data_IF_893782065186
#
_entry.id   IF_893782065186
#
_cell.length_a   1.000
_cell.length_b   1.000
_cell.length_c   1.000
_cell.angle_alpha   90.00
_cell.angle_beta   90.00
_cell.angle_gamma   90.00
#
_symmetry.space_group_name_H-M   'P 1'
#
loop_
_entity.id
_entity.type
_entity.pdbx_description
1 polymer ?
#
# COMPACT_ATOMS: atom_id res chain seq x y z
N UNK A 1 -57.51 10.00 -19.79
CA UNK A 1 -58.23 10.36 -20.93
C UNK A 1 -57.33 10.77 -22.22
N UNK A 2 -56.75 12.28 -22.07
CA UNK A 2 -55.58 12.44 -22.92
C UNK A 2 -54.46 11.31 -23.43
N UNK A 3 -53.84 10.78 -22.37
CA UNK A 3 -52.67 9.77 -22.65
C UNK A 3 -53.39 8.13 -23.36
N UNK A 4 -55.12 8.14 -23.34
CA UNK A 4 -55.48 6.60 -24.13
C UNK A 4 -55.70 7.12 -25.19
N UNK A 5 -56.33 8.71 -25.78
CA UNK A 5 -56.65 8.83 -26.95
C UNK A 5 -55.13 8.98 -28.03
N UNK A 6 -54.50 9.29 -27.52
CA UNK A 6 -52.81 9.63 -28.09
C UNK A 6 -52.54 7.93 -28.53
N UNK A 7 -53.04 7.01 -27.16
CA UNK A 7 -52.37 5.63 -27.82
C UNK A 7 -53.60 5.01 -28.74
N UNK A 8 -54.66 5.31 -29.04
CA UNK A 8 -55.47 5.22 -30.16
C UNK A 8 -55.08 5.70 -31.66
N UNK A 9 -54.55 7.11 -31.48
CA UNK A 9 -54.24 7.96 -32.86
C UNK A 9 -52.82 7.27 -33.18
N UNK A 10 -51.96 6.84 -32.57
CA UNK A 10 -50.33 5.81 -32.93
C UNK A 10 -51.20 4.34 -33.27
N UNK A 11 -52.26 3.72 -33.07
CA UNK A 11 -52.29 2.60 -33.30
C UNK A 11 -53.18 2.52 -34.85
N UNK A 12 -53.86 3.74 -34.89
CA UNK A 12 -54.75 3.89 -36.58
C UNK A 12 -53.57 3.94 -37.60
N UNK A 13 -52.80 4.71 -37.19
CA UNK A 13 -51.54 5.26 -38.31
C UNK A 13 -50.42 4.04 -38.49
N UNK A 14 -50.70 3.48 -39.63
CA UNK A 14 -49.47 2.18 -40.11
C UNK A 14 -47.85 2.83 -40.48
N UNK A 15 -48.04 4.04 -40.44
CA UNK A 15 -46.66 4.74 -41.07
C UNK A 15 -46.21 5.08 -39.22
N UNK A 16 -47.04 5.00 -38.73
CA UNK A 16 -46.47 6.07 -37.43
C UNK A 16 -46.02 4.73 -36.29
N UNK A 17 -47.52 3.66 -36.25
CA UNK A 17 -47.08 2.47 -35.68
C UNK A 17 -45.52 1.24 -36.08
N UNK A 18 -45.38 1.83 -37.13
CA UNK A 18 -43.73 0.83 -37.96
C UNK A 18 -42.86 2.00 -37.08
N UNK A 19 -42.79 3.46 -37.12
CA UNK A 19 -41.60 4.01 -36.56
C UNK A 19 -41.77 3.52 -35.28
N UNK A 20 -42.59 3.70 -34.23
CA UNK A 20 -42.95 3.12 -32.65
C UNK A 20 -42.26 1.66 -32.48
N UNK A 21 -42.14 0.56 -33.30
CA UNK A 21 -41.87 -0.49 -33.13
C UNK A 21 -40.51 -0.25 -33.72
N UNK A 22 -39.48 0.55 -34.71
CA UNK A 22 -38.56 0.45 -34.72
C UNK A 22 -37.78 1.13 -33.52
N UNK A 23 -38.57 1.43 -33.20
CA UNK A 23 -37.95 2.83 -32.15
C UNK A 23 -37.82 2.04 -30.71
N UNK A 24 -39.13 0.84 -30.50
CA UNK A 24 -38.92 -0.24 -29.98
C UNK A 24 -38.14 -1.23 -29.46
N UNK A 25 -38.05 -1.90 -30.61
CA UNK A 25 -36.52 -2.84 -31.24
C UNK A 25 -35.53 -2.21 -30.97
N UNK A 26 -35.24 -0.88 -30.95
CA UNK A 26 -33.47 -0.68 -30.43
C UNK A 26 -33.23 -0.06 -29.36
N UNK A 27 -34.61 0.92 -28.50
CA UNK A 27 -34.56 1.21 -27.36
C UNK A 27 -35.04 0.33 -26.50
N UNK A 28 -35.27 -0.74 -26.64
CA UNK A 28 -35.74 -1.78 -25.70
C UNK A 28 -35.09 -2.65 -24.82
N UNK A 29 -34.25 -3.30 -25.99
CA UNK A 29 -33.31 -3.96 -25.05
C UNK A 29 -31.92 -2.97 -24.43
N UNK A 30 -31.93 -1.46 -24.19
CA UNK A 30 -30.93 -0.79 -23.81
C UNK A 30 -31.45 -0.75 -22.07
N UNK A 31 -33.11 -0.23 -22.55
CA UNK A 31 -33.84 -0.11 -21.54
C UNK A 31 -34.02 -1.23 -20.05
N UNK A 32 -34.44 -2.34 -21.42
CA UNK A 32 -34.07 -3.93 -20.28
C UNK A 32 -32.88 -3.74 -19.80
N UNK A 33 -31.26 -4.26 -20.39
CA UNK A 33 -30.35 -3.94 -19.56
C UNK A 33 -30.03 -2.75 -18.56
N UNK A 34 -30.34 -1.60 -19.05
CA UNK A 34 -30.29 -0.50 -17.58
C UNK A 34 -31.02 -1.06 -16.68
N UNK A 35 -32.45 -1.40 -16.39
CA UNK A 35 -33.09 -2.52 -15.70
C UNK A 35 -32.41 -2.98 -15.11
N UNK A 36 -32.07 -4.15 -15.80
CA UNK A 36 -31.60 -5.09 -14.95
C UNK A 36 -30.17 -5.14 -14.42
N UNK A 37 -29.59 -3.83 -14.77
CA UNK A 37 -27.93 -3.80 -13.91
C UNK A 37 -28.54 -2.55 -12.66
N UNK A 38 -29.51 -1.87 -13.15
CA UNK A 38 -29.96 -1.37 -11.69
C UNK A 38 -30.35 -2.32 -10.46
N UNK A 39 -31.48 -3.35 -11.31
CA UNK A 39 -31.86 -3.94 -10.45
C UNK A 39 -30.47 -5.16 -9.71
N UNK A 40 -29.74 -5.51 -10.13
CA UNK A 40 -28.67 -6.03 -9.83
C UNK A 40 -27.58 -5.93 -9.21
N UNK A 41 -27.78 -4.39 -9.27
CA UNK A 41 -26.79 -3.24 -8.09
C UNK A 41 -27.56 -2.76 -7.36
N UNK A 42 -28.77 -2.72 -6.99
CA UNK A 42 -29.82 -2.88 -6.00
C UNK A 42 -29.95 -4.11 -5.43
N UNK A 43 -29.81 -5.29 -6.02
CA UNK A 43 -29.94 -6.75 -5.21
C UNK A 43 -28.48 -7.24 -4.67
N UNK A 44 -27.64 -6.35 -4.86
CA UNK A 44 -25.63 -6.73 -5.04
C UNK A 44 -25.87 -5.98 -3.85
N UNK A 45 -25.70 -6.43 -2.76
CA UNK A 45 -25.04 -6.10 -1.30
C UNK A 45 -24.21 -7.25 -1.02
N UNK A 46 -23.21 -6.44 -1.31
CA UNK A 46 -21.45 -7.06 -0.99
C UNK A 46 -21.56 -7.31 0.45
N UNK A 47 -21.58 -8.82 0.98
CA UNK A 47 -21.33 -8.77 2.58
C UNK A 47 -20.38 -8.60 3.07
N UNK A 48 -18.92 -7.60 2.16
CA UNK A 48 -18.01 -7.20 2.93
C UNK A 48 -18.18 -6.32 3.52
N UNK A 49 -19.37 -5.23 2.90
CA UNK A 49 -19.62 -4.04 3.58
C UNK A 49 -20.41 -3.83 4.62
N UNK A 50 -20.91 -5.14 5.39
CA UNK A 50 -21.64 -5.42 6.69
C UNK A 50 -20.17 -6.14 7.60
N UNK A 51 -19.39 -6.64 7.23
CA UNK A 51 -18.50 -6.90 8.29
C UNK A 51 -18.11 -6.18 9.03
N UNK A 52 -17.83 -4.71 9.03
CA UNK A 52 -17.70 -4.03 9.95
C UNK A 52 -19.48 -3.71 11.61
N UNK A 53 -20.21 -4.39 11.39
CA UNK A 53 -21.23 -4.11 12.05
C UNK A 53 -21.24 -5.50 13.05
N UNK A 54 -21.45 -6.61 12.93
CA UNK A 54 -20.99 -7.39 13.38
C UNK A 54 -20.35 -7.79 14.76
N UNK A 55 -19.05 -7.02 14.54
CA UNK A 55 -17.84 -7.30 15.76
C UNK A 55 -18.02 -6.09 17.25
N UNK A 56 -19.32 -5.29 16.93
CA UNK A 56 -19.89 -4.00 17.88
C UNK A 56 -21.01 -4.52 18.48
N UNK A 57 -21.47 -5.34 18.12
CA UNK A 57 -22.74 -5.49 19.02
C UNK A 57 -22.45 -7.06 20.17
N UNK A 58 -21.56 -7.46 20.84
CA UNK A 58 -21.31 -8.08 21.44
C UNK A 58 -20.21 -7.82 22.46
N UNK A 59 -20.78 -6.56 23.13
CA UNK A 59 -19.51 -5.85 24.30
C UNK A 59 -19.86 -4.63 24.85
N UNK A 60 -21.52 -4.16 24.94
CA UNK A 60 -22.22 -3.44 25.31
C UNK A 60 -23.66 -3.95 26.04
N UNK A 61 -23.39 -4.70 26.59
CA UNK A 61 -25.00 -5.29 27.55
C UNK A 61 -25.12 -5.84 29.15
N UNK A 62 -25.09 -5.12 30.13
CA UNK A 62 -24.93 -5.52 31.29
C UNK A 62 -23.51 -4.85 32.44
N UNK A 63 -23.84 -3.44 32.62
CA UNK A 63 -23.63 -3.58 34.17
C UNK A 63 -22.96 -2.03 34.68
N UNK A 64 -24.70 -1.60 34.54
CA UNK A 64 -24.33 -0.26 35.72
C UNK A 64 -25.84 0.00 36.09
N UNK A 65 -25.68 -0.73 37.46
CA UNK A 65 -26.53 -0.56 38.81
C UNK A 65 -25.68 -0.60 40.21
N UNK A 66 -25.93 0.77 40.70
CA UNK A 66 -25.56 1.38 41.29
C UNK A 66 -25.16 0.84 42.89
N UNK A 67 -23.81 1.47 43.60
CA UNK A 67 -23.75 1.26 44.94
C UNK A 67 -23.27 0.23 46.23
N UNK A 68 -22.29 0.86 46.70
CA UNK A 68 -21.98 0.06 47.79
C UNK A 68 -21.22 -0.80 48.34
N UNK A 69 -19.77 -0.64 49.38
CA UNK A 69 -19.58 -1.17 50.77
C UNK A 69 -18.61 -1.82 50.62
N UNK A 70 -17.66 -1.82 51.35
CA UNK A 70 -16.10 -2.99 51.71
C UNK A 70 -16.60 -3.81 52.16
N UNK A 71 -16.04 -5.38 52.03
CA UNK A 71 -14.72 -6.05 52.96
C UNK A 71 -14.47 -7.10 52.44
N UNK A 72 -13.03 -7.03 52.64
CA UNK A 72 -12.32 -7.92 52.55
C UNK A 72 -12.66 -9.85 52.32
N UNK A 73 -11.46 -10.50 51.87
CA UNK A 73 -10.68 -12.11 52.24
C UNK A 73 -10.61 -12.56 50.95
N UNK A 74 -9.74 -13.21 50.81
CA UNK A 74 -9.30 -14.56 49.75
C UNK A 74 -9.80 -15.58 50.45
N UNK A 75 -9.51 -17.22 49.65
CA UNK A 75 -8.99 -17.34 48.54
C UNK A 75 -9.94 -18.41 47.55
N UNK A 76 -9.10 -18.90 46.75
CA UNK A 76 -9.10 -20.32 45.97
C UNK A 76 -9.77 -21.11 45.28
N UNK A 77 -9.41 -21.71 43.97
CA UNK A 77 -9.81 -23.04 43.52
C UNK A 77 -10.76 -22.92 42.47
N UNK A 78 -10.26 -23.84 41.34
CA UNK A 78 -10.92 -24.31 40.41
C UNK A 78 -11.15 -24.57 38.92
N UNK A 79 -10.01 -25.96 39.08
CA UNK A 79 -10.10 -26.40 37.59
C UNK A 79 -11.10 -26.75 36.67
N UNK A 80 -10.86 -27.06 35.23
CA UNK A 80 -11.77 -26.96 34.60
C UNK A 80 -11.92 -26.46 33.16
N UNK A 81 -11.39 -27.13 32.13
CA UNK A 81 -11.88 -27.91 31.13
C UNK A 81 -12.22 -27.67 29.79
N UNK A 82 -11.73 -27.76 28.65
CA UNK A 82 -12.19 -27.43 27.35
C UNK A 82 -12.78 -28.30 26.48
N UNK A 83 -13.65 -27.93 26.02
CA UNK A 83 -14.06 -29.01 25.19
C UNK A 83 -13.64 -28.87 23.63
N UNK A 84 -13.07 -30.04 23.15
CA UNK A 84 -12.51 -30.11 21.56
C UNK A 84 -13.94 -30.39 20.90
N UNK A 85 -13.67 -29.72 19.49
CA UNK A 85 -14.41 -30.15 18.32
C UNK A 85 -13.79 -30.37 17.03
N UNK A 86 -13.61 -31.79 16.54
CA UNK A 86 -12.70 -32.00 15.60
C UNK A 86 -13.24 -31.72 14.27
N UNK A 87 -12.68 -31.55 12.99
CA UNK A 87 -11.96 -32.08 11.89
C UNK A 87 -13.73 -32.26 10.97
N UNK A 88 -13.08 -31.92 9.71
CA UNK A 88 -12.92 -32.14 8.42
C UNK A 88 -11.92 -32.42 7.35
N UNK A 89 -11.18 -33.13 6.80
CA UNK A 89 -10.26 -33.72 6.25
C UNK A 89 -10.86 -33.48 4.67
N UNK A 90 -9.84 -32.91 4.14
CA UNK A 90 -9.63 -33.21 2.57
C UNK A 90 -8.56 -33.84 2.36
N UNK A 91 -8.42 -34.88 1.94
CA UNK A 91 -6.39 -35.16 1.56
C UNK A 91 -6.12 -35.15 0.34
N UNK A 92 -5.09 -34.57 0.44
CA UNK A 92 -4.39 -34.39 -1.35
C UNK A 92 -3.44 -36.13 -1.78
N UNK A 93 -3.87 -36.16 -2.70
CA UNK A 93 -3.15 -37.62 -3.80
C UNK A 93 -1.52 -37.31 -3.24
N UNK A 94 -0.76 -38.78 -3.10
CA UNK A 94 0.70 -39.03 -2.93
C UNK A 94 0.96 -38.29 -4.35
N UNK A 95 2.22 -38.34 -4.77
CA UNK A 95 3.20 -38.43 -6.16
C UNK A 95 4.04 -39.64 -6.08
N UNK A 96 3.86 -40.40 -6.44
CA UNK A 96 4.32 -42.17 -7.25
C UNK A 96 5.84 -41.57 -7.67
N UNK A 97 7.03 -41.68 -7.18
CA UNK A 97 8.01 -41.90 -7.89
C UNK A 97 8.68 -43.01 -8.74
N UNK A 98 8.39 -43.07 -10.11
CA UNK A 98 9.10 -44.21 -11.24
C UNK A 98 10.75 -44.22 -10.63
N UNK A 99 11.01 -44.93 -9.97
CA UNK A 99 12.37 -45.62 -10.31
C UNK A 99 12.57 -46.61 -11.68
N UNK A 100 13.32 -45.61 -12.63
CA UNK A 100 14.27 -46.38 -13.76
C UNK A 100 15.37 -47.45 -13.16
N UNK A 101 15.35 -48.42 -12.97
CA UNK A 101 16.74 -49.63 -12.75
C UNK A 101 17.49 -49.12 -13.57
N UNK A 102 18.52 -49.41 -13.52
CA UNK A 102 19.77 -49.60 -14.68
C UNK A 102 21.15 -49.84 -13.27
N UNK A 103 21.61 -51.25 -13.77
CA UNK A 103 22.36 -51.89 -13.14
C UNK A 103 23.87 -51.90 -13.77
N UNK A 104 24.86 -51.56 -13.88
CA UNK A 104 26.36 -52.19 -14.32
C UNK A 104 27.43 -51.61 -13.21
N UNK A 105 27.84 -53.27 -12.76
CA UNK A 105 29.17 -53.32 -12.07
C UNK A 105 30.30 -52.51 -11.68
N UNK A 106 30.58 -52.94 -10.73
CA UNK A 106 31.36 -52.62 -9.47
C UNK A 106 33.29 -52.59 -9.70
N UNK A 107 33.74 -51.74 -9.90
CA UNK A 107 35.40 -51.80 -9.77
C UNK A 107 35.57 -50.30 -9.04
N UNK A 108 36.56 -50.26 -8.00
CA UNK A 108 36.99 -49.76 -6.93
C UNK A 108 38.64 -49.13 -7.39
N UNK A 109 38.68 -47.86 -7.64
CA UNK A 109 40.18 -47.38 -7.58
C UNK A 109 39.93 -46.10 -6.67
N UNK A 110 40.47 -45.69 -5.79
CA UNK A 110 41.07 -44.81 -5.08
C UNK A 110 42.05 -43.59 -5.75
N UNK A 111 41.64 -42.40 -5.76
CA UNK A 111 42.21 -41.06 -6.22
C UNK A 111 42.13 -40.39 -5.26
N UNK A 112 43.28 -39.56 -5.05
CA UNK A 112 43.68 -38.55 -3.72
C UNK A 112 42.78 -37.28 -4.36
N UNK A 113 41.54 -36.30 -3.54
CA UNK A 113 41.20 -35.28 -3.82
C UNK A 113 42.15 -34.26 -4.85
N UNK A 114 41.69 -33.95 -5.87
CA UNK A 114 42.28 -33.14 -6.56
C UNK A 114 42.18 -31.17 -6.15
N UNK A 115 42.80 -30.12 -5.23
CA UNK A 115 42.32 -29.21 -5.44
C UNK A 115 41.58 -28.28 -6.05
N UNK A 116 40.09 -28.68 -6.44
CA UNK A 116 39.36 -27.61 -7.47
C UNK A 116 39.22 -26.43 -6.85
N UNK A 117 40.20 -25.39 -7.44
CA UNK A 117 39.87 -23.99 -7.20
C UNK A 117 38.35 -23.51 -7.42
N UNK A 118 37.87 -23.16 -6.59
CA UNK A 118 36.59 -22.58 -6.44
C UNK A 118 36.23 -21.38 -7.38
N UNK A 119 36.87 -21.15 -8.66
CA UNK A 119 36.23 -20.28 -9.76
C UNK A 119 34.66 -19.92 -9.36
N UNK A 120 33.97 -20.73 -9.58
CA UNK A 120 32.57 -20.74 -9.56
C UNK A 120 32.09 -19.62 -8.95
N UNK A 121 31.93 -19.98 -7.14
CA UNK A 121 31.83 -18.99 -6.18
C UNK A 121 31.68 -17.27 -6.94
N UNK A 122 32.87 -17.30 -7.18
CA UNK A 122 33.35 -15.60 -7.07
C UNK A 122 32.38 -14.78 -8.26
N UNK A 123 32.37 -15.64 -9.27
CA UNK A 123 31.59 -15.20 -10.38
C UNK A 123 30.09 -14.98 -10.25
N UNK A 124 29.40 -15.83 -9.12
CA UNK A 124 28.00 -15.84 -8.28
C UNK A 124 28.02 -14.63 -7.82
N UNK A 125 28.79 -14.32 -6.60
CA UNK A 125 29.34 -13.70 -5.87
C UNK A 125 28.99 -11.94 -6.41
N UNK A 126 29.79 -12.17 -7.33
CA UNK A 126 29.93 -10.98 -8.19
C UNK A 126 28.39 -10.47 -9.20
N UNK A 127 27.99 -11.18 -9.50
CA UNK A 127 26.83 -11.06 -10.45
C UNK A 127 25.86 -10.72 -9.01
N UNK A 128 25.71 -11.16 -7.80
CA UNK A 128 24.49 -11.13 -7.07
C UNK A 128 24.89 -9.68 -6.63
N UNK A 129 26.29 -8.79 -6.41
CA UNK A 129 26.56 -7.78 -5.76
C UNK A 129 26.30 -6.54 -6.95
N UNK A 130 26.26 -6.97 -8.33
CA UNK A 130 25.65 -6.44 -9.15
C UNK A 130 23.95 -6.09 -9.06
N UNK A 131 23.18 -7.10 -8.71
CA UNK A 131 21.67 -6.71 -8.32
C UNK A 131 21.44 -5.26 -8.04
N UNK A 132 22.20 -4.94 -7.03
CA UNK A 132 22.18 -3.69 -6.35
C UNK A 132 22.94 -2.78 -5.75
N UNK A 133 23.21 -1.72 -6.61
CA UNK A 133 24.79 -1.09 -6.91
C UNK A 133 24.61 -0.29 -6.18
N UNK A 134 25.87 0.77 -6.16
CA UNK A 134 26.19 2.24 -4.88
C UNK A 134 25.41 3.28 -6.14
N UNK A 135 25.43 3.04 -7.20
CA UNK A 135 24.57 4.21 -8.12
C UNK A 135 22.60 3.90 -7.48
N UNK A 136 22.21 3.44 -7.23
CA UNK A 136 21.07 2.50 -6.89
C UNK A 136 21.21 3.79 -5.06
N UNK A 137 22.36 3.57 -4.80
CA UNK A 137 22.19 4.67 -3.17
C UNK A 137 22.51 5.89 -3.28
N UNK A 138 22.92 6.32 -4.45
CA UNK A 138 23.14 7.50 -4.95
C UNK A 138 21.93 7.98 -5.39
N UNK A 139 21.05 7.46 -5.88
CA UNK A 139 19.49 7.22 -6.54
C UNK A 139 18.67 8.00 -5.27
N UNK A 140 18.70 6.80 -3.97
CA UNK A 140 17.52 6.99 -3.14
C UNK A 140 17.94 8.48 -2.22
N UNK A 141 19.33 8.50 -2.24
CA UNK A 141 20.09 9.89 -1.51
C UNK A 141 19.31 11.32 -2.05
N UNK A 142 19.38 11.31 -3.59
CA UNK A 142 18.74 12.50 -4.09
C UNK A 142 17.29 12.54 -4.12
N UNK A 143 16.06 11.01 -4.17
CA UNK A 143 15.19 11.07 -3.84
C UNK A 143 14.99 11.68 -2.13
N UNK A 144 15.83 11.31 -1.00
CA UNK A 144 15.61 11.64 0.11
C UNK A 144 15.52 13.13 0.19
N UNK A 145 16.54 13.80 -0.40
CA UNK A 145 17.02 15.31 -0.39
C UNK A 145 15.79 16.04 -1.23
N UNK A 146 15.08 15.38 -2.08
CA UNK A 146 14.00 15.93 -3.58
C UNK A 146 14.87 16.42 -4.45
N UNK A 147 16.27 16.36 -4.58
CA UNK A 147 17.09 16.37 -5.42
C UNK A 147 17.18 15.71 -7.00
N UNK A 148 16.41 14.65 -6.95
CA UNK A 148 16.32 13.81 -7.77
C UNK A 148 15.56 14.21 -9.47
N UNK A 149 15.46 15.57 -9.30
CA UNK A 149 15.04 16.03 -10.44
C UNK A 149 14.04 15.91 -11.55
N UNK A 150 12.99 15.27 -10.74
CA UNK A 150 11.72 14.76 -11.11
C UNK A 150 10.37 15.79 -10.69
N UNK A 151 9.07 16.07 -11.30
CA UNK A 151 8.40 16.36 -11.08
C UNK A 151 7.74 16.68 -9.36
N UNK A 152 6.86 17.89 -9.19
CA UNK A 152 6.81 18.46 -7.82
C UNK A 152 6.10 16.93 -7.15
N UNK A 153 6.19 17.08 -6.18
CA UNK A 153 5.38 16.22 -4.91
C UNK A 153 4.02 16.50 -4.66
N UNK A 154 2.85 15.89 -5.04
CA UNK A 154 1.18 16.68 -4.95
C UNK A 154 0.87 16.49 -3.87
N UNK A 155 0.85 16.43 -2.63
CA UNK A 155 0.07 15.61 -1.52
C UNK A 155 -1.58 14.82 -1.37
N UNK A 156 -1.12 13.47 -1.28
CA UNK A 156 -2.38 12.76 -1.31
C UNK A 156 -3.17 12.47 -0.22
N UNK A 157 -2.32 12.82 1.19
CA UNK A 157 -2.99 11.88 2.67
C UNK A 157 -2.04 12.69 3.50
N UNK A 158 -2.94 12.75 4.32
CA UNK A 158 -2.34 13.17 5.46
C UNK A 158 -3.43 12.06 6.59
N UNK A 159 -2.79 11.28 7.13
CA UNK A 159 -3.48 10.60 8.68
C UNK A 159 -2.96 9.91 9.71
N UNK A 160 -3.40 9.85 11.04
CA UNK A 160 -2.62 9.61 11.87
C UNK A 160 -3.22 8.70 13.24
N UNK A 161 -2.44 7.88 14.31
CA UNK A 161 -3.19 7.23 15.09
C UNK A 161 -2.42 7.78 16.21
N UNK A 162 -2.23 7.27 17.42
CA UNK A 162 -1.67 7.85 18.55
C UNK A 162 -0.25 7.45 18.36
N UNK A 163 -0.35 6.23 17.87
CA UNK A 163 1.11 5.32 18.02
C UNK A 163 1.98 5.77 16.45
N UNK A 164 1.45 6.37 15.51
CA UNK A 164 1.48 6.14 14.37
C UNK A 164 1.17 7.72 13.26
N UNK A 165 1.94 8.49 12.68
CA UNK A 165 1.85 9.34 12.21
C UNK A 165 1.83 8.73 10.18
N UNK A 166 1.03 9.23 9.26
CA UNK A 166 1.30 8.97 7.89
C UNK A 166 0.79 10.01 6.96
N UNK A 167 1.78 10.72 5.92
CA UNK A 167 1.75 11.47 5.11
C UNK A 167 1.85 11.30 3.77
N UNK A 168 1.33 10.96 2.71
CA UNK A 168 1.46 10.38 1.63
C UNK A 168 1.21 11.44 0.17
N UNK A 169 2.43 11.45 -1.00
CA UNK A 169 2.90 12.45 -1.91
C UNK A 169 2.21 11.30 -3.42
N UNK A 170 2.29 11.72 -4.52
CA UNK A 170 2.61 11.38 -5.32
C UNK A 170 2.91 12.80 -6.54
N UNK A 171 3.46 12.17 -7.56
CA UNK A 171 4.38 12.74 -8.98
C UNK A 171 3.94 11.91 -10.25
N UNK A 172 3.09 12.65 -11.05
CA UNK A 172 3.26 11.87 -12.37
C UNK A 172 4.22 12.17 -13.40
N UNK A 173 5.28 11.09 -13.67
CA UNK A 173 6.38 11.50 -14.65
C UNK A 173 6.11 11.53 -16.01
N UNK A 174 6.60 11.99 -17.05
CA UNK A 174 6.27 12.33 -18.72
C UNK A 174 6.31 10.68 -19.15
N UNK A 175 7.37 9.91 -18.37
CA UNK A 175 7.36 8.60 -19.01
C UNK A 175 7.31 7.57 -17.81
N UNK A 176 6.69 6.48 -18.14
CA UNK A 176 6.66 5.56 -16.52
C UNK A 176 5.44 6.08 -16.09
N UNK A 177 5.48 4.97 -14.86
CA UNK A 177 3.94 4.42 -13.91
C UNK A 177 4.07 6.18 -13.09
N UNK A 178 2.79 6.07 -12.28
CA UNK A 178 2.93 6.94 -11.03
C UNK A 178 3.96 6.50 -9.95
N UNK A 179 4.86 7.62 -9.35
CA UNK A 179 5.69 7.44 -8.68
C UNK A 179 4.74 7.89 -6.97
N UNK A 180 4.88 7.40 -5.71
CA UNK A 180 4.49 7.52 -4.83
C UNK A 180 5.50 8.02 -3.50
N UNK A 181 5.22 8.93 -2.78
CA UNK A 181 6.62 8.91 -1.41
C UNK A 181 5.22 8.77 -0.23
N UNK A 182 5.77 8.23 0.65
CA UNK A 182 5.18 8.54 2.10
C UNK A 182 6.51 8.90 3.39
N UNK A 183 5.53 9.68 3.86
CA UNK A 183 6.28 9.65 5.35
C UNK A 183 5.81 9.18 6.51
N UNK A 184 6.52 7.62 7.03
CA UNK A 184 5.57 7.15 8.18
C UNK A 184 6.32 7.49 9.53
N UNK A 185 5.82 7.84 10.48
CA UNK A 185 6.39 8.36 11.69
C UNK A 185 6.25 7.05 12.74
N UNK A 186 6.73 5.96 13.13
CA UNK A 186 6.41 5.21 14.30
C UNK A 186 6.84 5.52 15.93
N UNK A 187 5.91 6.20 16.88
CA UNK A 187 6.23 6.23 17.86
C UNK A 187 6.98 5.01 19.17
N UNK A 188 7.81 5.50 20.19
CA UNK A 188 8.02 4.05 20.60
C UNK A 188 8.94 3.06 19.55
N UNK A 189 9.54 3.47 18.66
CA UNK A 189 10.20 2.14 18.18
C UNK A 189 11.47 2.83 17.29
N UNK A 190 12.77 1.58 17.33
CA UNK A 190 14.45 2.45 17.21
C UNK A 190 13.91 1.90 15.14
N UNK A 191 15.42 2.78 14.73
CA UNK A 191 15.86 2.35 13.38
C UNK A 191 15.59 0.95 12.81
N UNK A 192 16.09 0.38 13.77
CA UNK A 192 17.44 -1.11 13.90
C UNK A 192 15.84 -1.58 13.67
N UNK A 193 14.98 -1.84 15.30
CA UNK A 193 13.79 -2.44 14.80
C UNK A 193 12.71 -2.87 13.62
N UNK A 194 13.01 -1.59 13.09
CA UNK A 194 11.92 -0.94 12.17
C UNK A 194 12.84 -1.45 10.68
N UNK A 195 13.75 -1.59 10.46
CA UNK A 195 14.71 -2.06 9.23
C UNK A 195 14.39 -3.52 9.82
N UNK A 196 14.64 -4.16 10.11
CA UNK A 196 14.35 -5.95 10.57
C UNK A 196 12.98 -6.30 10.34
N UNK A 197 12.41 -5.17 10.45
CA UNK A 197 10.57 -5.37 10.28
C UNK A 197 10.68 -5.47 9.14
N UNK A 198 10.79 -4.87 8.62
CA UNK A 198 10.52 -4.35 7.02
C UNK A 198 11.14 -5.41 5.74
N UNK A 199 12.29 -6.10 6.33
CA UNK A 199 12.86 -7.30 5.56
C UNK A 199 12.63 -8.09 5.80
N UNK A 200 11.94 -8.61 7.25
CA UNK A 200 11.62 -9.85 7.48
C UNK A 200 10.26 -10.28 6.92
N UNK A 201 10.71 -11.05 5.33
CA UNK A 201 9.61 -11.79 4.81
C UNK A 201 8.73 -13.17 5.28
N UNK A 202 9.56 -13.38 5.91
CA UNK A 202 9.00 -14.78 6.76
C UNK A 202 7.74 -14.37 8.08
N UNK A 203 8.09 -13.19 8.84
CA UNK A 203 7.34 -12.96 9.28
C UNK A 203 5.92 -11.43 8.91
N UNK A 204 6.32 -11.09 7.73
CA UNK A 204 5.51 -10.63 6.62
C UNK A 204 3.92 -10.83 6.75
N UNK A 205 4.31 -12.34 6.67
CA UNK A 205 2.76 -12.73 6.35
C UNK A 205 1.73 -12.79 7.64
N UNK A 206 2.35 -12.31 9.20
CA UNK A 206 1.53 -12.10 9.88
C UNK A 206 0.60 -10.57 9.89
N UNK A 207 0.85 -9.67 9.06
CA UNK A 207 0.33 -8.76 8.85
C UNK A 207 -0.03 -7.92 7.66
N UNK A 208 0.74 -8.32 6.93
CA UNK A 208 0.59 -7.90 4.98
C UNK A 208 -0.23 -9.34 4.18
N UNK A 209 -1.49 -9.47 4.43
CA UNK A 209 -2.33 -10.61 3.59
C UNK A 209 -1.79 -10.54 2.31
N UNK A 210 -1.80 -9.07 1.28
CA UNK A 210 -0.89 -9.35 0.08
C UNK A 210 0.25 -10.45 -0.50
N UNK A 211 0.93 -10.50 0.79
CA UNK A 211 2.01 -11.32 0.67
C UNK A 211 1.83 -13.23 0.51
N UNK A 212 1.77 -13.52 -0.40
CA UNK A 212 1.35 -15.10 -0.76
C UNK A 212 2.43 -15.99 -0.78
N UNK A 213 3.87 -15.84 -1.18
CA UNK A 213 5.01 -16.17 -0.85
C UNK A 213 6.20 -15.17 -0.91
N UNK A 214 7.20 -16.03 -0.46
CA UNK A 214 8.55 -15.25 -0.88
C UNK A 214 9.51 -15.80 -0.51
N UNK A 215 9.98 -16.36 -1.51
CA UNK A 215 11.44 -17.25 -1.49
C UNK A 215 12.91 -16.53 -1.99
N UNK A 216 14.03 -16.75 -1.07
CA UNK A 216 15.25 -16.30 -1.20
C UNK A 216 15.78 -17.13 -2.22
N UNK A 217 16.48 -16.61 -3.61
CA UNK A 217 17.25 -17.25 -4.07
C UNK A 217 18.55 -17.15 -4.12
N UNK A 218 19.35 -15.90 -3.96
CA UNK A 218 20.86 -15.91 -3.88
C UNK A 218 20.60 -15.28 -2.04
N UNK A 219 21.87 -14.91 -1.63
CA UNK A 219 22.54 -13.78 -0.57
C UNK A 219 23.85 -13.96 -0.93
N UNK A 220 23.77 -12.58 -0.67
CA UNK A 220 25.44 -12.07 -0.26
C UNK A 220 25.84 -11.84 1.02
N UNK A 221 26.83 -12.53 1.57
CA UNK A 221 26.76 -12.65 3.15
C UNK A 221 27.70 -11.30 3.04
N UNK A 222 28.53 -10.66 2.42
CA UNK A 222 29.45 -9.63 2.65
C UNK A 222 28.90 -8.52 2.65
N UNK A 223 27.92 -8.08 1.80
CA UNK A 223 27.30 -7.31 1.18
C UNK A 223 25.73 -7.05 2.25
N UNK A 224 25.27 -7.85 1.98
CA UNK A 224 24.03 -7.99 2.84
C UNK A 224 22.44 -8.02 1.43
N UNK A 225 23.26 -8.62 -0.04
CA UNK A 225 22.54 -8.53 -1.17
C UNK A 225 22.03 -9.57 -0.58
N UNK A 226 20.41 -9.37 -1.09
CA UNK A 226 19.53 -10.33 -1.39
C UNK A 226 19.07 -10.47 -2.78
N UNK A 227 18.77 -11.64 -3.19
CA UNK A 227 18.14 -11.81 -4.96
C UNK A 227 16.35 -12.34 -4.43
N UNK A 228 15.32 -12.23 -4.16
CA UNK A 228 14.12 -12.87 -3.69
C UNK A 228 13.00 -12.59 -4.83
N UNK A 229 12.32 -14.24 -4.98
CA UNK A 229 11.21 -14.25 -5.35
C UNK A 229 9.86 -13.96 -4.54
N UNK A 230 9.18 -12.67 -4.78
CA UNK A 230 7.89 -12.57 -4.65
C UNK A 230 6.75 -12.64 -5.11
N UNK A 231 5.70 -13.73 -4.66
CA UNK A 231 4.10 -13.46 -5.04
C UNK A 231 3.35 -12.52 -4.33
N UNK A 232 2.64 -11.86 -4.83
CA UNK A 232 1.55 -10.70 -4.15
C UNK A 232 0.09 -11.49 -5.19
N UNK A 233 -0.89 -11.51 -3.87
CA UNK A 233 -2.00 -11.53 -4.30
C UNK A 233 -2.51 -10.49 -4.81
N UNK A 234 -3.21 -10.29 -5.35
CA UNK A 234 -4.29 -8.93 -6.14
C UNK A 234 -5.96 -9.42 -5.81
N UNK A 235 -6.61 -8.43 -6.15
CA UNK A 235 -7.96 -8.37 -5.96
C UNK A 235 -8.29 -9.35 -7.35
N UNK A 236 -9.23 -10.55 -7.30
CA UNK A 236 -9.67 -11.43 -8.03
C UNK A 236 -10.08 -11.40 -9.33
N UNK A 237 -10.37 -9.83 -9.75
CA UNK A 237 -10.36 -9.59 -11.04
C UNK A 237 -8.45 -8.83 -11.86
N UNK A 238 -7.97 -9.17 -11.56
CA UNK A 238 -6.55 -9.28 -11.57
C UNK A 238 -5.78 -10.36 -11.53
N UNK A 239 -5.17 -10.83 -12.38
CA UNK A 239 -4.14 -11.81 -11.99
C UNK A 239 -2.92 -11.61 -10.99
N UNK A 240 -2.12 -12.83 -9.97
CA UNK A 240 -1.49 -12.35 -8.66
C UNK A 240 -0.11 -11.85 -9.86
N UNK A 241 0.68 -11.39 -8.92
CA UNK A 241 1.74 -10.74 -9.26
C UNK A 241 3.20 -11.08 -8.81
N UNK A 242 4.06 -11.37 -9.71
CA UNK A 242 5.64 -12.08 -9.62
C UNK A 242 6.44 -11.39 -9.88
N UNK A 243 7.40 -11.20 -8.85
CA UNK A 243 8.45 -10.09 -8.67
C UNK A 243 9.47 -10.92 -8.36
N UNK A 244 10.91 -10.45 -9.28
CA UNK A 244 11.95 -10.95 -8.52
C UNK A 244 12.69 -9.55 -8.27
N UNK A 245 13.17 -9.69 -6.98
CA UNK A 245 13.89 -8.29 -6.61
C UNK A 245 15.09 -8.31 -6.34
N UNK A 246 16.06 -7.70 -6.51
CA UNK A 246 17.05 -7.40 -5.77
C UNK A 246 17.12 -6.26 -4.79
N UNK A 247 17.74 -6.67 -3.30
CA UNK A 247 17.48 -5.86 -2.45
C UNK A 247 18.96 -5.55 -1.61
N UNK A 248 18.95 -4.75 -0.77
CA UNK A 248 20.19 -4.07 0.14
C UNK A 248 20.21 -3.30 0.63
N UNK A 249 20.90 -3.35 2.03
CA UNK A 249 21.01 -2.19 2.84
C UNK A 249 22.19 -1.38 3.03
N UNK A 250 22.26 -0.21 2.79
CA UNK A 250 23.49 0.52 3.76
C UNK A 250 22.97 1.89 4.64
N UNK A 251 24.00 1.58 5.75
CA UNK A 251 23.80 2.10 7.18
C UNK A 251 24.66 3.61 7.15
N UNK A 252 24.23 4.83 7.19
CA UNK A 252 25.16 5.69 7.69
C UNK A 252 24.66 6.89 8.87
N UNK A 253 25.46 6.49 10.06
CA UNK A 253 25.28 6.71 11.38
C UNK A 253 23.95 5.91 12.03
N UNK A 254 22.45 6.60 12.06
CA UNK A 254 21.33 5.66 12.68
C UNK A 254 20.52 5.74 11.70
N UNK A 255 21.03 5.92 9.90
CA UNK A 255 19.74 5.89 9.25
C UNK A 255 20.52 4.73 8.08
N UNK A 256 19.35 4.31 7.47
CA UNK A 256 19.51 2.92 6.62
C UNK A 256 18.44 3.16 5.53
N UNK A 257 19.57 2.77 4.32
CA UNK A 257 19.03 3.62 3.14
C UNK A 257 18.98 1.96 2.58
N UNK A 258 17.26 2.05 2.37
CA UNK A 258 17.27 0.27 1.95
C UNK A 258 16.60 0.25 0.37
N UNK A 259 17.55 -0.22 -0.44
CA UNK A 259 16.59 -0.39 -2.09
C UNK A 259 16.17 -1.41 -2.04
N UNK A 260 15.32 -1.94 -3.00
CA UNK A 260 14.30 -3.01 -3.81
C UNK A 260 14.45 -2.62 -4.94
N UNK A 261 14.89 -3.42 -5.92
CA UNK A 261 14.35 -3.14 -7.12
C UNK A 261 13.97 -4.46 -8.21
N UNK A 262 13.09 -4.86 -9.50
CA UNK A 262 12.91 -5.52 -10.12
C UNK A 262 14.48 -5.58 -11.02
N UNK A 263 14.24 -7.08 -10.72
CA UNK A 263 15.87 -7.72 -11.65
C UNK A 263 15.68 -8.39 -12.76
N UNK A 264 16.10 -8.55 -13.55
CA UNK A 264 15.93 -9.90 -14.66
C UNK A 264 17.06 -11.18 -13.79
N UNK A 265 16.62 -12.25 -13.70
CA UNK A 265 16.98 -13.44 -12.91
C UNK A 265 16.76 -15.08 -14.02
N UNK A 266 17.01 -15.02 -15.14
CA UNK A 266 17.39 -15.68 -16.45
C UNK A 266 17.23 -17.34 -16.11
N UNK A 267 17.10 -18.03 -15.11
CA UNK A 267 16.73 -18.95 -14.32
C UNK A 267 15.58 -19.51 -13.63
N UNK A 268 14.92 -18.11 -13.95
CA UNK A 268 13.45 -18.55 -13.60
C UNK A 268 12.37 -17.62 -14.56
N UNK A 269 11.73 -19.00 -15.30
CA UNK A 269 10.92 -18.61 -16.70
C UNK A 269 9.61 -17.87 -16.25
N UNK A 270 9.08 -16.95 -17.24
CA UNK A 270 7.89 -16.01 -17.25
C UNK A 270 7.21 -16.91 -17.15
N UNK A 271 5.61 -16.91 -16.20
CA UNK A 271 4.30 -17.42 -16.25
C UNK A 271 3.53 -16.65 -16.67
N UNK A 272 2.62 -17.64 -17.23
CA UNK A 272 1.47 -16.27 -17.25
C UNK A 272 0.39 -16.50 -16.04
N UNK A 273 0.52 -16.96 -14.78
CA UNK A 273 0.16 -17.18 -13.76
C UNK A 273 1.04 -17.40 -12.93
N UNK A 274 1.36 -16.43 -11.86
CA UNK A 274 1.44 -14.92 -11.31
C UNK A 274 2.08 -14.48 -12.44
N UNK A 275 1.70 -13.50 -13.11
CA UNK A 275 2.09 -12.12 -14.10
C UNK A 275 3.28 -11.43 -13.34
N UNK A 276 4.39 -11.74 -14.07
CA UNK A 276 6.15 -11.64 -13.51
C UNK A 276 5.90 -9.57 -13.93
N UNK A 277 6.02 -9.32 -12.99
CA UNK A 277 6.56 -6.93 -12.97
C UNK A 277 8.03 -6.96 -13.08
N UNK A 278 8.13 -6.82 -13.82
CA UNK A 278 9.42 -6.07 -14.79
C UNK A 278 10.06 -4.90 -13.86
N UNK A 279 9.24 -3.92 -14.02
CA UNK A 279 9.77 -2.47 -13.59
C UNK A 279 9.01 -2.37 -12.23
N UNK A 280 9.44 -2.87 -11.20
CA UNK A 280 9.47 -2.26 -9.71
C UNK A 280 10.99 -1.81 -9.08
N UNK A 281 10.14 -0.78 -8.27
CA UNK A 281 11.13 0.19 -7.24
C UNK A 281 10.63 0.42 -5.73
N UNK A 282 10.87 -0.39 -4.90
CA UNK A 282 10.78 -0.09 -3.65
C UNK A 282 12.09 0.54 -2.65
N UNK A 283 12.12 1.71 -2.45
CA UNK A 283 12.79 1.97 -1.24
C UNK A 283 12.54 2.84 -0.16
N UNK A 284 13.75 2.86 0.76
CA UNK A 284 13.12 3.19 1.94
C UNK A 284 14.09 3.87 2.74
N UNK A 285 14.04 5.45 3.31
CA UNK A 285 15.04 5.71 4.34
C UNK A 285 14.70 5.29 5.63
N UNK A 286 15.41 4.99 6.37
CA UNK A 286 14.69 4.74 7.83
C UNK A 286 15.47 5.61 8.85
N UNK A 287 14.89 6.17 9.79
CA UNK A 287 15.77 7.22 10.76
C UNK A 287 15.54 7.43 12.06
N UNK A 288 15.72 7.81 12.96
CA UNK A 288 15.73 8.55 14.15
C UNK A 288 14.81 9.74 14.40
N UNK A 289 13.95 10.01 14.99
CA UNK A 289 12.69 11.26 14.95
C UNK A 289 12.80 11.32 15.80
N UNK A 290 12.45 13.05 16.33
CA UNK A 290 11.79 13.27 17.34
C UNK A 290 10.82 13.19 17.69
N UNK A 291 10.43 12.17 18.92
CA UNK A 291 8.72 11.39 19.10
C UNK A 291 7.76 13.08 19.66
N UNK A 292 6.65 13.08 19.35
CA UNK A 292 5.78 14.14 19.70
C UNK A 292 5.65 13.82 21.05
N UNK A 293 5.75 12.93 21.50
CA UNK A 293 5.06 12.73 23.07
C UNK A 293 6.26 12.57 24.18
N UNK A 294 7.11 12.76 23.37
CA UNK A 294 8.48 12.72 24.60
C UNK A 294 9.46 13.82 24.47
N UNK A 295 8.66 15.11 24.31
CA UNK A 295 9.59 16.64 23.99
C UNK A 295 11.15 16.40 23.78
N UNK A 296 11.10 16.47 21.88
CA UNK A 296 12.84 16.07 21.68
C UNK A 296 13.30 15.13 21.46
N UNK A 297 13.31 13.89 22.68
CA UNK A 297 13.70 12.39 22.37
C UNK A 297 13.68 11.85 21.16
N UNK A 298 15.15 11.35 20.67
CA UNK A 298 14.49 10.52 19.50
C UNK A 298 14.58 9.00 19.99
N UNK A 299 13.00 8.95 20.09
CA UNK A 299 12.65 7.51 20.20
C UNK A 299 11.94 7.16 19.74
N UNK A 300 11.31 8.27 18.46
CA UNK A 300 10.19 7.74 17.22
C UNK A 300 11.24 7.29 15.91
N UNK A 301 10.90 6.86 15.46
CA UNK A 301 11.10 6.00 13.47
C UNK A 301 10.36 6.61 12.94
N UNK A 302 11.40 7.46 11.57
CA UNK A 302 10.30 8.03 10.48
C UNK A 302 11.10 6.81 8.95
N UNK A 303 10.06 6.79 8.61
CA UNK A 303 10.08 5.66 7.57
C UNK A 303 9.83 6.32 6.23
N UNK A 304 10.53 6.99 5.42
CA UNK A 304 10.29 7.54 3.83
C UNK A 304 10.26 6.37 2.67
N UNK A 305 9.30 5.97 1.98
CA UNK A 305 9.33 5.51 1.53
C UNK A 305 9.44 5.97 0.09
N UNK A 306 9.79 5.27 -0.78
CA UNK A 306 9.49 5.94 -2.33
C UNK A 306 9.57 4.62 -3.10
N UNK A 307 8.28 4.87 -3.92
CA UNK A 307 8.55 3.64 -4.99
C UNK A 307 6.93 3.68 -6.31
N UNK A 308 7.54 3.02 -7.11
CA UNK A 308 6.53 2.90 -7.90
C UNK A 308 6.69 1.21 -8.77
N UNK A 309 6.28 0.93 -9.39
CA UNK A 309 6.17 -0.31 -10.57
C UNK A 309 5.12 -0.22 -11.69
N UNK A 310 5.46 -1.39 -12.79
CA UNK A 310 3.93 -1.52 -13.65
C UNK A 310 3.67 -2.86 -13.58
N UNK A 311 2.72 -2.62 -12.81
CA UNK A 311 1.69 -3.84 -12.26
C UNK A 311 0.38 -4.21 -13.69
N UNK A 312 0.75 -3.96 -14.76
CA UNK A 312 0.15 -3.82 -15.91
C UNK A 312 -1.46 -3.81 -15.82
N UNK A 313 -2.08 -2.71 -14.89
CA UNK A 313 -3.24 -2.32 -14.90
C UNK A 313 -3.09 -0.74 -15.38
N UNK A 314 -4.35 -0.25 -16.12
CA UNK A 314 -4.87 1.15 -16.46
C UNK A 314 -4.23 1.96 -15.13
N UNK A 315 -3.30 3.01 -15.26
CA UNK A 315 -2.69 3.79 -14.14
C UNK A 315 -3.51 4.71 -13.34
N UNK A 316 -4.78 4.99 -14.21
CA UNK A 316 -5.86 5.40 -13.57
C UNK A 316 -6.53 4.54 -12.87
N UNK A 317 -6.98 3.11 -12.47
CA UNK A 317 -7.03 2.21 -11.83
C UNK A 317 -6.61 2.16 -10.32
N UNK A 318 -4.82 2.26 -10.90
CA UNK A 318 -3.91 1.90 -9.78
C UNK A 318 -4.18 2.83 -8.98
N UNK A 319 -4.08 4.01 -9.48
CA UNK A 319 -4.38 5.03 -8.40
C UNK A 319 -5.57 5.85 -7.70
N UNK A 320 -6.81 5.53 -8.51
CA UNK A 320 -7.82 5.05 -7.52
C UNK A 320 -7.78 4.05 -6.58
N UNK A 321 -7.21 2.58 -6.59
CA UNK A 321 -6.59 1.85 -5.63
C UNK A 321 -5.91 2.09 -4.58
N UNK A 322 -5.00 2.88 -4.71
CA UNK A 322 -4.46 3.05 -3.74
C UNK A 322 -4.77 4.38 -2.96
N UNK A 323 -5.80 5.52 -3.76
CA UNK A 323 -6.16 6.41 -2.89
C UNK A 323 -7.24 6.11 -2.18
N UNK A 324 -8.11 4.80 -2.50
CA UNK A 324 -8.99 4.35 -1.56
C UNK A 324 -8.63 3.42 -0.25
N UNK A 325 -7.49 1.84 -1.23
CA UNK A 325 -7.43 0.65 -0.47
C UNK A 325 -5.60 1.44 1.05
N UNK A 326 -4.99 2.50 0.37
CA UNK A 326 -3.45 2.91 1.05
C UNK A 326 -3.34 2.75 2.32
N UNK A 327 -4.56 3.85 2.98
CA UNK A 327 -4.74 4.23 4.49
C UNK A 327 -4.80 2.33 5.08
N UNK A 328 -5.76 1.93 4.24
CA UNK A 328 -6.24 0.40 5.20
C UNK A 328 -5.07 -0.19 4.72
N UNK A 329 -4.42 -0.62 4.46
CA UNK A 329 -3.25 -0.89 3.94
C UNK A 329 -2.23 -1.08 5.19
N UNK A 330 -2.03 0.69 5.10
CA UNK A 330 -0.62 1.28 6.04
C UNK A 330 -0.99 0.94 7.52
N UNK A 331 -2.38 0.99 7.88
CA UNK A 331 -2.93 1.25 9.38
C UNK A 331 -2.52 -0.26 10.04
N UNK A 332 -2.33 -1.25 9.09
CA UNK A 332 -1.91 -2.94 9.50
C UNK A 332 -0.25 -3.18 10.27
N UNK A 333 0.78 -1.92 9.35
CA UNK A 333 1.62 -1.94 9.86
C UNK A 333 1.99 -1.74 11.19
N UNK A 334 1.15 -1.02 11.77
CA UNK A 334 1.48 -0.38 13.20
C UNK A 334 1.18 -1.79 14.25
N UNK A 335 -0.24 -2.48 14.02
CA UNK A 335 0.01 -3.44 14.86
C UNK A 335 0.96 -4.75 14.75
N UNK A 336 1.36 -4.72 13.62
CA UNK A 336 2.52 -5.74 12.67
C UNK A 336 3.65 -5.52 13.86
N UNK A 337 4.33 -4.09 13.55
CA UNK A 337 5.64 -3.70 14.47
C UNK A 337 5.35 -4.02 15.68
N UNK A 338 4.46 -3.65 16.92
CA UNK A 338 3.74 -3.73 17.90
C UNK A 338 4.41 -5.46 18.10
N UNK A 339 3.48 -6.72 17.24
CA UNK A 339 3.87 -7.59 17.21
C UNK A 339 5.08 -8.23 17.58
N UNK A 340 6.04 -7.60 16.03
CA UNK A 340 7.48 -7.56 16.00
C UNK A 340 8.10 -7.31 17.19
N UNK A 341 7.89 -6.31 18.29
CA UNK A 341 8.42 -6.16 18.96
C UNK A 341 8.68 -6.97 20.23
N UNK A 342 7.29 -7.19 20.27
CA UNK A 342 6.96 -8.18 21.30
C UNK A 342 7.60 -9.69 20.79
N UNK A 343 8.21 -9.70 19.56
CA UNK A 343 8.41 -11.01 19.83
C UNK A 343 10.02 -11.27 20.11
N UNK A 344 10.91 -10.06 19.74
CA UNK A 344 12.12 -9.63 20.11
C UNK A 344 12.03 -9.40 21.31
N UNK A 345 11.30 -9.08 22.36
CA UNK A 345 11.20 -8.58 23.87
C UNK A 345 11.24 -10.29 24.30
N UNK A 346 10.43 -10.81 23.60
CA UNK A 346 10.37 -12.37 24.30
C UNK A 346 11.79 -13.53 23.92
N UNK A 347 12.93 -12.47 23.27
CA UNK A 347 13.96 -13.56 22.69
C UNK A 347 13.63 -14.66 21.54
N UNK A 348 12.15 -14.36 20.84
CA UNK A 348 12.44 -15.08 19.74
C UNK A 348 13.80 -15.21 18.82
N UNK A 349 14.13 -16.11 17.66
CA UNK A 349 14.76 -15.58 17.01
C UNK A 349 15.20 -15.08 15.66
N UNK A 350 15.79 -14.44 15.16
CA UNK A 350 15.82 -13.83 13.68
C UNK A 350 15.41 -14.98 12.77
N UNK A 351 14.63 -14.37 11.21
CA UNK A 351 14.31 -15.31 10.79
C UNK A 351 15.52 -15.13 9.76
N UNK A 352 16.34 -15.85 8.96
CA UNK A 352 17.39 -15.58 7.90
C UNK A 352 17.20 -14.46 7.01
N UNK A 353 15.46 -13.51 6.82
CA UNK A 353 15.97 -12.48 5.88
C UNK A 353 16.38 -11.20 7.01
N UNK A 354 15.69 -11.33 8.18
CA UNK A 354 16.01 -10.61 9.10
C UNK A 354 17.20 -10.47 9.66
N UNK A 355 17.94 -11.28 9.66
CA UNK A 355 19.48 -11.96 10.27
C UNK A 355 20.46 -10.95 8.92
N UNK A 356 19.90 -11.21 7.48
CA UNK A 356 20.47 -10.07 6.72
C UNK A 356 20.15 -9.14 6.30
N UNK A 357 19.33 -8.24 7.32
CA UNK A 357 18.93 -6.91 7.24
C UNK A 357 20.05 -6.16 8.10
N UNK A 358 20.47 -7.28 8.95
CA UNK A 358 21.45 -6.78 9.77
C UNK A 358 23.17 -6.69 9.23
N UNK A 359 23.32 -7.04 8.40
CA UNK A 359 24.30 -7.25 7.33
C UNK A 359 24.36 -5.49 6.64
N UNK A 360 24.97 -4.94 6.88
CA UNK A 360 25.10 -3.83 5.91
C UNK A 360 26.04 -2.92 5.52
N UNK A 361 26.14 -2.51 4.37
CA UNK A 361 27.14 -1.62 4.14
C UNK A 361 27.24 -0.27 4.51
N UNK A 362 28.48 -0.10 5.45
CA UNK A 362 28.66 1.26 6.16
C UNK A 362 29.32 2.29 4.83
N UNK A 363 28.29 3.14 4.81
CA UNK A 363 28.87 4.32 4.02
C UNK A 363 29.09 6.13 5.36
N UNK A 364 30.31 6.32 4.70
CA UNK A 364 30.81 8.09 5.16
C UNK A 364 29.76 8.60 4.86
N UNK A 365 28.96 8.98 6.35
CA UNK A 365 27.95 10.67 6.15
C UNK A 365 28.73 11.54 5.42
N UNK A 366 29.53 11.89 5.25
CA UNK A 366 30.47 13.14 4.19
C UNK A 366 30.34 12.48 2.74
N UNK A 367 30.68 11.35 2.36
CA UNK A 367 30.44 10.95 1.04
C UNK A 367 28.66 11.29 0.73
N UNK A 368 27.58 10.93 1.62
CA UNK A 368 26.43 11.08 1.40
C UNK A 368 25.73 12.51 1.37
N UNK A 369 26.44 13.48 2.09
CA UNK A 369 26.24 14.82 2.12
C UNK A 369 26.92 15.53 0.62
N UNK A 370 28.09 15.23 0.56
CA UNK A 370 28.87 15.47 -1.30
C UNK A 370 27.68 14.98 -2.03
N UNK A 371 26.81 13.82 -2.52
CA UNK A 371 26.17 13.43 -3.20
C UNK A 371 24.71 14.46 -3.04
N UNK A 372 24.86 14.53 -2.11
CA UNK A 372 23.25 16.02 -2.01
C UNK A 372 24.53 17.58 -2.63
N UNK A 373 25.44 17.55 -2.50
CA UNK A 373 25.98 18.71 -2.56
C UNK A 373 27.00 18.84 -4.11
N UNK A 374 26.18 19.41 -4.81
CA UNK A 374 27.04 20.20 -5.78
C UNK A 374 27.03 21.58 -5.60
N UNK A 375 27.87 22.03 -4.67
CA UNK A 375 28.23 23.28 -4.48
C UNK A 375 28.53 24.27 -5.97
N UNK A 376 27.55 25.17 -6.44
CA UNK A 376 28.06 26.06 -7.13
C UNK A 376 28.46 26.95 -6.34
N UNK A 377 29.26 27.02 -5.80
CA UNK A 377 30.45 28.19 -5.33
C UNK A 377 30.63 29.25 -6.63
N UNK A 378 29.92 30.03 -6.82
CA UNK A 378 30.21 31.17 -7.33
C UNK A 378 29.85 32.46 -6.84
N UNK A 379 30.72 33.12 -6.17
CA UNK A 379 30.54 34.34 -5.58
C UNK A 379 30.31 35.21 -5.96
N UNK A 380 29.28 35.67 -5.90
CA UNK A 380 28.53 37.82 -6.58
C UNK A 380 28.25 38.32 -5.33
N UNK A 381 28.62 39.11 -4.63
CA UNK A 381 28.22 39.78 -4.12
C UNK A 381 27.07 41.00 -5.14
N UNK A 382 25.88 40.90 -4.77
CA UNK A 382 25.30 42.39 -5.51
C UNK A 382 24.28 42.61 -4.17
N UNK A 383 24.12 43.47 -3.52
CA UNK A 383 22.93 43.83 -2.95
C UNK A 383 21.80 44.15 -3.81
N UNK A 384 20.69 43.66 -3.86
CA UNK A 384 19.42 44.14 -4.41
C UNK A 384 18.25 44.01 -3.01
N UNK A 385 18.32 45.21 -2.41
CA UNK A 385 16.97 45.51 -1.54
C UNK A 385 15.45 45.08 -2.50
N UNK A 386 14.79 43.90 -1.89
CA UNK A 386 14.01 43.14 -2.27
C UNK A 386 12.76 43.86 -1.08
N UNK A 387 11.66 44.94 -1.69
CA UNK A 387 10.78 45.08 -1.03
C UNK A 387 9.55 44.07 -0.68
N UNK A 388 8.73 43.92 0.19
CA UNK A 388 7.51 43.22 0.29
C UNK A 388 6.92 43.08 -0.40
N UNK A 389 6.39 41.91 -1.22
CA UNK A 389 4.93 42.20 -2.27
C UNK A 389 4.14 42.67 -1.35
N UNK A 390 2.72 43.33 -1.73
CA UNK A 390 1.70 43.04 -0.75
C UNK A 390 0.65 42.33 -1.00
N UNK A 391 0.08 41.94 0.06
CA UNK A 391 -1.03 40.48 0.35
C UNK A 391 -1.82 40.86 -0.95
N UNK A 392 -2.06 39.85 -2.30
CA UNK A 392 -3.01 39.94 -2.76
C UNK A 392 -3.97 39.50 -1.96
N UNK A 393 -5.56 39.63 -2.08
CA UNK A 393 -6.58 39.42 -1.58
C UNK A 393 -7.13 38.78 -2.90
N UNK A 394 -7.66 37.73 -2.90
CA UNK A 394 -8.70 36.95 -3.76
C UNK A 394 -10.09 37.56 -3.74
N UNK A 395 -10.75 38.38 -4.84
CA UNK A 395 -11.44 39.13 -4.89
C UNK A 395 -12.74 37.55 -4.57
N UNK A 396 -13.92 37.55 -3.83
CA UNK A 396 -14.91 36.32 -3.64
C UNK A 396 -15.93 36.40 -4.89
N UNK A 397 -15.65 36.36 -5.96
CA UNK A 397 -16.49 36.38 -6.69
C UNK A 397 -16.10 35.37 -8.42
N UNK A 398 -15.63 34.75 -7.93
CA UNK A 398 -15.38 33.29 -8.86
C UNK A 398 -15.74 31.85 -8.32
N UNK A 399 -17.04 31.62 -7.06
CA UNK A 399 -17.31 30.90 -6.64
C UNK A 399 -18.63 30.25 -6.69
N UNK A 400 -19.16 31.46 -7.57
CA UNK A 400 -21.27 31.84 -7.63
C UNK A 400 -21.58 30.95 -9.42
N UNK A 401 -20.28 31.07 -10.12
CA UNK A 401 -20.79 30.55 -11.33
C UNK A 401 -20.92 29.63 -11.92
N UNK A 402 -20.02 28.43 -10.58
CA UNK A 402 -20.12 26.88 -10.91
C UNK A 402 -21.55 26.36 -10.62
N UNK A 403 -21.88 26.56 -9.51
CA UNK A 403 -23.46 26.20 -8.97
C UNK A 403 -24.56 26.60 -9.55
N UNK A 404 -24.51 27.57 -10.63
CA UNK A 404 -26.12 27.68 -11.34
C UNK A 404 -25.40 26.59 -12.32
N UNK A 405 -24.64 26.36 -13.15
CA UNK A 405 -24.81 25.13 -13.89
C UNK A 405 -24.82 24.26 -13.85
N UNK A 406 -24.52 23.62 -12.52
CA UNK A 406 -24.95 22.39 -11.97
C UNK A 406 -26.48 22.00 -11.28
N UNK A 407 -27.23 23.22 -10.80
CA UNK A 407 -28.90 23.64 -10.80
C UNK A 407 -29.72 23.52 -12.35
N UNK A 408 -29.00 23.70 -13.23
CA UNK A 408 -29.95 23.57 -14.24
C UNK A 408 -29.99 22.15 -15.25
N UNK A 409 -29.35 21.40 -14.56
CA UNK A 409 -29.21 19.45 -15.18
C UNK A 409 -29.81 18.51 -14.55
N UNK A 410 -30.17 18.91 -13.22
CA UNK A 410 -31.05 17.67 -12.15
C UNK A 410 -31.46 18.52 -11.45
N UNK A 411 -32.58 18.82 -12.53
CA UNK A 411 -34.85 19.10 -12.59
C UNK A 411 -35.16 18.69 -12.84
N UNK A 412 -35.24 17.29 -13.27
CA UNK A 412 -36.46 16.95 -13.09
C UNK A 412 -37.37 16.10 -12.07
N UNK A 413 -38.18 17.07 -11.28
CA UNK A 413 -39.07 16.52 -10.26
C UNK A 413 -39.32 16.01 -8.88
N UNK A 414 -39.63 16.85 -8.05
CA UNK A 414 -39.81 15.90 -6.50
C UNK A 414 -38.74 16.28 -5.83
N UNK A 415 -38.33 17.69 -5.45
CA UNK A 415 -38.38 17.86 -4.06
C UNK A 415 -38.07 19.69 -3.64
N UNK A 416 -39.58 20.63 -4.37
CA UNK A 416 -39.78 21.66 -4.00
C UNK A 416 -40.96 21.58 -2.60
N UNK A 417 -40.53 22.41 -1.70
CA UNK A 417 -40.93 23.17 -0.82
C UNK A 417 -41.02 23.47 0.57
N UNK A 418 -39.84 22.16 0.94
CA UNK A 418 -39.50 22.17 2.40
C UNK A 418 -38.22 23.16 2.35
N UNK A 419 -37.32 22.62 2.04
CA UNK A 419 -36.24 23.75 2.18
C UNK A 419 -36.16 25.02 2.14
N UNK A 420 -37.05 26.01 1.05
CA UNK A 420 -36.65 27.13 0.68
C UNK A 420 -37.97 28.00 2.11
N UNK A 421 -38.79 27.60 3.27
CA UNK A 421 -38.99 28.59 3.81
C UNK A 421 -38.17 27.85 5.18
N UNK A 422 -37.27 27.18 5.02
CA UNK A 422 -36.66 27.15 6.94
C UNK A 422 -35.19 28.29 6.54
N UNK A 423 -34.97 28.61 5.32
CA UNK A 423 -33.52 29.64 5.45
C UNK A 423 -34.11 30.78 5.26
N UNK A 424 -35.09 31.19 4.93
CA UNK A 424 -35.85 32.72 4.69
C UNK A 424 -36.00 33.46 6.48
N UNK A 425 -36.15 32.50 7.41
CA UNK A 425 -36.30 32.60 8.76
C UNK A 425 -35.58 33.05 9.78
N UNK A 426 -33.75 32.63 9.36
CA UNK A 426 -32.88 32.91 9.91
C UNK A 426 -32.12 34.11 9.74
N UNK A 427 -32.46 34.38 8.83
CA UNK A 427 -31.80 35.75 7.98
C UNK A 427 -32.39 37.28 8.09
N UNK A 428 -33.88 37.01 8.83
CA UNK A 428 -34.23 38.04 9.34
C UNK A 428 -34.28 38.40 10.61
N UNK A 429 -33.59 38.20 11.23
CA UNK A 429 -32.86 38.39 12.35
C UNK A 429 -31.32 39.17 12.83
N UNK A 430 -31.01 38.86 12.13
CA UNK A 430 -29.60 39.92 12.16
C UNK A 430 -29.26 41.42 11.51
N UNK A 431 -30.70 41.88 11.33
CA UNK A 431 -30.69 43.23 11.00
C UNK A 431 -31.11 43.92 12.12
N UNK A 432 -31.11 43.50 13.57
CA UNK A 432 -31.72 44.54 14.75
C UNK A 432 -30.42 44.62 15.85
N UNK A 433 -29.39 45.04 15.71
CA UNK A 433 -28.66 45.49 16.77
C UNK A 433 -27.52 46.67 16.29
N UNK A 434 -27.69 47.73 16.16
CA UNK A 434 -26.95 48.82 16.16
C UNK A 434 -27.08 49.35 17.65
#
# INVERSE_FOLDING_TARGET
MALIEALYEILENPTLLGVFTGVIMFLGPIWIAFVIGVSVGWAWKPKWANLGKDKLACSVSNSLDLWSLRADVSPLKGFGSAPCLNSLKFQSPSCESWVMNNGVERKSSSVKPAEYIDCSASNLSEEISNAVTEEDLEHICQLVEEKDGGPSWIHMMDRSTPNMSYQAWRRDPKTGPPQYRSSTIFEDATPEIVRDFFWDDEFRPKWDDMLASSTTLEECPTTGTMVVQWVRKFPFFCKDREYIIGRRIWESGRSYYCVTKGITYPSIPRRDKPRRVDLYYSSWCIRAVESKRYNGQLTACEVLLFHHEDMGIPWEIAKLGVRKGMWGAVQKIEPGLRTYQQARASGAPLSRPAFMAQINTKVNPRYLQSLGGTDNQSENEIATTSERPPGMQIPKILIIGGAVALACTLDQGLLTKAVIFGVARRFANLGKRL
#
